data_IF_370586330038
#
_entry.id   IF_370586330038
#
_cell.length_a   1.000
_cell.length_b   1.000
_cell.length_c   1.000
_cell.angle_alpha   90.00
_cell.angle_beta   90.00
_cell.angle_gamma   90.00
#
_symmetry.space_group_name_H-M   'P 1'
#
loop_
_entity.id
_entity.type
_entity.pdbx_description
1 polymer ?
#
# COMPACT_ATOMS: atom_id res chain seq x y z
N UNK A 1 -2.87 -6.95 2.65
CA UNK A 1 -2.91 -8.05 1.63
C UNK A 1 -1.86 -7.79 0.79
N UNK A 2 -1.53 -8.47 0.34
CA UNK A 2 -0.34 -8.99 -0.42
C UNK A 2 -0.17 -9.38 -1.93
N UNK A 3 -0.41 -8.75 -3.15
CA UNK A 3 -0.20 -9.50 -4.43
C UNK A 3 0.66 -9.67 -4.96
N UNK A 4 1.09 -10.60 -5.72
CA UNK A 4 2.16 -10.74 -7.02
C UNK A 4 1.51 -10.51 -8.52
N UNK A 5 1.52 -9.12 -8.79
CA UNK A 5 1.33 -9.17 -10.39
C UNK A 5 2.65 -9.48 -10.87
N UNK A 6 2.68 -10.72 -11.45
CA UNK A 6 3.84 -10.78 -12.67
C UNK A 6 5.42 -10.81 -12.65
N UNK A 7 5.98 -9.85 -11.49
CA UNK A 7 7.04 -10.48 -11.05
C UNK A 7 7.42 -8.86 -9.53
N UNK A 8 6.05 -8.48 -9.57
CA UNK A 8 6.51 -7.59 -8.42
C UNK A 8 5.32 -8.05 -7.16
N UNK A 9 5.90 -7.50 -6.07
CA UNK A 9 5.23 -8.11 -4.34
C UNK A 9 4.61 -6.30 -4.37
N UNK A 10 3.11 -6.00 -4.32
CA UNK A 10 2.54 -4.89 -3.99
C UNK A 10 1.94 -5.36 -2.51
N UNK A 11 2.32 -4.47 -1.41
CA UNK A 11 1.46 -4.11 -0.38
C UNK A 11 0.34 -3.22 -0.23
N UNK A 12 -0.98 -3.98 0.34
CA UNK A 12 -2.07 -3.09 0.59
C UNK A 12 -2.62 -3.24 1.98
N UNK A 13 -2.50 -1.90 2.90
CA UNK A 13 -2.94 -1.82 4.20
C UNK A 13 -4.53 -1.47 4.37
N UNK A 14 -5.07 -1.95 4.22
CA UNK A 14 -6.37 -1.38 4.37
C UNK A 14 -6.92 -0.87 5.67
N UNK A 15 -7.93 0.61 5.79
CA UNK A 15 -8.12 0.71 7.00
C UNK A 15 -8.96 1.59 6.60
N UNK A 16 -10.26 1.43 7.84
CA UNK A 16 -11.66 2.52 7.90
C UNK A 16 -10.94 4.13 7.91
N UNK A 17 -10.56 4.69 9.11
CA UNK A 17 -10.17 6.08 9.35
C UNK A 17 -8.74 6.21 9.79
N UNK A 18 -8.14 5.71 10.77
CA UNK A 18 -6.89 5.51 10.88
C UNK A 18 -5.56 5.77 9.93
N UNK A 19 -5.73 6.67 8.93
CA UNK A 19 -4.64 6.75 7.96
C UNK A 19 -3.07 6.92 8.31
N UNK A 20 -2.89 7.60 9.58
CA UNK A 20 -1.77 8.28 10.08
C UNK A 20 -0.70 6.51 10.56
N UNK A 21 -1.86 5.94 11.06
CA UNK A 21 -0.83 4.52 11.49
C UNK A 21 -0.77 3.71 10.22
N UNK A 22 -2.15 3.82 9.52
CA UNK A 22 -1.79 3.03 7.99
C UNK A 22 -0.41 3.26 7.37
N UNK A 23 -0.07 4.70 7.54
CA UNK A 23 1.35 4.95 6.75
C UNK A 23 2.65 4.06 7.10
N UNK A 24 2.21 4.38 8.77
CA UNK A 24 3.69 3.54 9.44
C UNK A 24 3.62 1.95 8.80
N UNK A 25 2.64 1.77 8.89
CA UNK A 25 2.87 0.29 8.35
C UNK A 25 2.89 0.10 7.35
N UNK A 26 2.40 0.72 5.78
CA UNK A 26 3.13 0.94 4.82
C UNK A 26 4.24 0.81 4.69
N UNK A 27 4.95 1.93 5.34
CA UNK A 27 6.07 2.16 5.18
C UNK A 27 7.32 0.91 5.57
N UNK A 28 7.17 0.16 6.47
CA UNK A 28 7.43 -0.86 7.29
C UNK A 28 7.63 -2.29 6.13
N UNK A 29 6.35 -2.16 5.75
CA UNK A 29 6.11 -3.37 4.17
C UNK A 29 6.81 -2.81 3.10
N UNK A 30 7.02 -1.62 2.99
CA UNK A 30 7.83 -0.90 1.59
C UNK A 30 9.69 -1.87 1.56
N UNK A 31 9.90 -2.29 2.97
CA UNK A 31 11.03 -2.55 2.85
C UNK A 31 11.57 -4.12 1.92
N UNK A 32 10.30 -4.77 2.05
CA UNK A 32 9.94 -6.25 0.95
C UNK A 32 8.97 -6.02 -0.06
N UNK A 33 8.75 -5.23 -0.16
CA UNK A 33 7.58 -4.25 -1.54
C UNK A 33 8.19 -3.64 -2.57
N UNK A 34 7.70 -4.15 -3.49
CA UNK A 34 8.53 -3.68 -4.62
C UNK A 34 7.68 -2.50 -4.50
N UNK A 35 5.71 -2.37 -4.33
CA UNK A 35 5.13 -1.19 -4.10
C UNK A 35 4.40 -1.13 -2.52
N UNK A 36 4.08 -0.19 -2.12
CA UNK A 36 3.04 0.07 -0.82
C UNK A 36 1.90 1.09 -1.00
N UNK A 37 1.04 0.84 -0.65
CA UNK A 37 -0.09 1.06 -0.61
C UNK A 37 -1.10 1.39 0.56
N UNK A 38 -1.60 2.36 0.79
CA UNK A 38 -3.00 2.25 1.67
C UNK A 38 -4.20 2.64 1.28
N UNK A 39 -5.16 1.25 1.25
CA UNK A 39 -6.43 1.43 1.16
C UNK A 39 -7.83 2.07 1.57
N UNK A 40 -8.51 2.87 1.56
CA UNK A 40 -9.10 4.01 2.31
C UNK A 40 -10.61 3.83 1.87
N UNK A 41 -12.00 3.78 2.50
CA UNK A 41 -13.01 3.74 2.28
C UNK A 41 -12.78 4.84 0.78
N UNK A 42 -13.72 4.98 0.12
CA UNK A 42 -13.94 6.48 -0.28
C UNK A 42 -14.25 7.73 -0.12
N UNK A 43 -13.35 8.73 -0.32
CA UNK A 43 -13.75 10.25 0.68
C UNK A 43 -13.14 11.14 -0.13
N UNK A 44 -13.12 12.27 0.23
CA UNK A 44 -12.42 13.42 -0.37
C UNK A 44 -11.17 13.46 0.01
N UNK A 45 -9.75 13.58 -0.94
CA UNK A 45 -8.91 13.66 -0.71
C UNK A 45 -8.38 15.02 -0.44
N UNK A 46 -7.80 15.23 1.03
CA UNK A 46 -7.24 16.18 1.77
C UNK A 46 -5.98 16.36 1.27
N UNK A 47 -5.50 17.96 1.14
CA UNK A 47 -4.32 17.98 0.77
C UNK A 47 -3.31 17.84 2.18
N UNK A 48 -3.85 16.93 3.09
CA UNK A 48 -3.12 16.86 4.40
C UNK A 48 -2.96 15.42 4.14
N UNK A 49 -3.64 14.88 3.63
CA UNK A 49 -3.32 13.08 3.26
C UNK A 49 -2.34 12.82 1.89
N UNK A 50 -2.53 13.92 1.27
CA UNK A 50 -1.51 14.03 -0.26
C UNK A 50 -0.70 13.81 0.36
N UNK A 51 -0.10 14.97 1.08
CA UNK A 51 1.20 15.67 1.48
C UNK A 51 2.06 14.39 2.25
N UNK A 52 1.07 13.83 3.01
CA UNK A 52 1.57 12.41 3.78
C UNK A 52 1.90 11.33 3.49
N UNK A 53 0.78 11.05 2.50
CA UNK A 53 1.22 9.49 1.21
C UNK A 53 2.45 9.96 0.88
N UNK A 54 2.82 11.12 0.31
CA UNK A 54 3.79 11.17 -0.83
C UNK A 54 4.84 11.40 0.15
N UNK A 55 5.35 12.11 0.97
CA UNK A 55 6.37 12.30 1.93
C UNK A 55 6.55 10.87 2.34
N UNK A 56 6.02 10.31 2.44
CA UNK A 56 5.78 8.48 3.13
C UNK A 56 6.28 7.59 2.04
N UNK A 57 6.24 8.30 0.48
CA UNK A 57 7.03 7.79 -0.87
C UNK A 57 6.22 6.38 -0.83
N UNK A 58 4.86 6.23 -0.89
CA UNK A 58 3.84 4.60 -1.24
C UNK A 58 2.41 5.80 -1.64
N UNK A 59 1.69 4.63 -2.01
CA UNK A 59 0.44 5.05 -2.90
C UNK A 59 -0.78 4.84 -2.38
N UNK A 60 -1.81 5.68 -2.43
CA UNK A 60 -3.40 5.63 -2.40
C UNK A 60 -3.99 5.03 -2.96
N UNK A 61 -5.13 4.09 -2.60
CA UNK A 61 -5.84 3.45 -2.98
C UNK A 61 -7.43 3.78 -2.37
N UNK A 62 -8.52 4.07 -3.62
CA UNK A 62 -9.96 4.18 -2.62
C UNK A 62 -10.55 3.11 -2.81
N UNK A 63 -11.49 2.67 -1.72
CA UNK A 63 -12.63 1.78 -2.08
C UNK A 63 -14.10 2.27 -2.25
N UNK A 64 -14.21 2.04 -3.59
CA UNK A 64 -15.63 2.43 -3.53
C UNK A 64 -16.64 1.17 -3.08
N UNK A 65 -17.53 1.57 -1.99
CA UNK A 65 -18.15 0.03 -1.59
C UNK A 65 -19.43 0.07 -2.21
N UNK A 66 -19.61 1.35 -2.74
CA UNK A 66 -20.93 1.50 -3.49
C UNK A 66 -21.47 0.33 -4.57
N UNK A 67 -20.11 0.52 -5.29
CA UNK A 67 -19.67 0.37 -7.05
C UNK A 67 -18.77 -1.17 -6.21
N UNK A 68 -18.33 -1.59 -5.12
CA UNK A 68 -16.79 -2.60 -5.02
C UNK A 68 -15.83 -2.28 -6.04
N UNK A 69 -15.56 -0.88 -6.36
CA UNK A 69 -14.25 -0.62 -7.10
C UNK A 69 -13.17 -0.19 -6.47
N UNK A 70 -12.15 -0.45 -6.60
CA UNK A 70 -10.42 -0.21 -6.29
C UNK A 70 -10.43 1.37 -7.06
N UNK A 71 -10.09 2.45 -7.04
CA UNK A 71 -9.46 3.75 -7.79
C UNK A 71 -8.07 3.91 -7.19
N UNK A 72 -7.46 4.03 -8.04
CA UNK A 72 -6.15 4.56 -7.50
C UNK A 72 -6.31 5.68 -7.25
N UNK A 73 -5.64 6.75 -6.43
CA UNK A 73 -5.76 7.74 -6.73
C UNK A 73 -4.11 8.88 -6.58
N UNK A 74 -3.62 8.42 -5.94
CA UNK A 74 -2.02 8.76 -6.17
C UNK A 74 -1.20 7.27 -6.45
N UNK A 75 -0.29 7.15 -7.60
CA UNK A 75 0.46 5.97 -7.18
C UNK A 75 1.61 5.44 -6.65
N UNK A 76 1.86 4.29 -6.14
CA UNK A 76 2.77 3.88 -5.37
C UNK A 76 4.19 4.57 -6.39
N UNK A 77 5.27 5.40 -5.93
CA UNK A 77 6.90 4.73 -6.02
C UNK A 77 7.07 2.97 -6.36
N UNK A 78 8.14 2.78 -7.21
CA UNK A 78 8.72 1.74 -7.21
C UNK A 78 9.50 1.93 -6.32
N UNK A 79 9.72 0.84 -5.29
CA UNK A 79 10.70 0.55 -4.19
C UNK A 79 11.98 -0.26 -5.08
N UNK A 80 13.12 0.34 -5.09
CA UNK A 80 14.03 -0.20 -6.13
C UNK A 80 15.58 -1.07 -5.21
N UNK A 81 15.40 -0.18 -3.72
CA UNK A 81 16.13 -1.16 -2.38
C UNK A 81 15.54 -2.06 -1.76
N UNK A 82 14.78 -2.90 -2.24
CA UNK A 82 14.30 -3.78 -1.26
C UNK A 82 15.15 -5.11 -1.05
N UNK A 83 15.17 -4.91 0.28
CA UNK A 83 16.13 -5.92 1.08
C UNK A 83 15.41 -7.30 1.27
N UNK A 84 16.36 -8.17 0.55
CA UNK A 84 15.68 -9.41 -0.29
C UNK A 84 15.54 -10.54 0.97
N UNK A 85 15.79 -10.35 2.31
CA UNK A 85 15.39 -10.93 3.25
C UNK A 85 13.44 -10.51 3.71
N UNK A 86 13.31 -9.60 3.47
CA UNK A 86 12.18 -9.14 4.08
C UNK A 86 11.39 -9.39 2.62
N UNK A 87 11.82 -9.40 1.52
CA UNK A 87 11.04 -9.92 0.77
C UNK A 87 10.92 -11.21 0.48
N UNK A 88 11.32 -12.29 0.57
CA UNK A 88 11.27 -13.29 0.81
C UNK A 88 10.14 -13.95 1.96
N UNK A 89 10.44 -12.94 3.52
CA UNK A 89 9.15 -13.34 4.34
C UNK A 89 8.22 -13.25 4.35
N UNK A 90 7.92 -11.20 3.15
CA UNK A 90 6.23 -11.20 2.13
C UNK A 90 6.12 -12.75 1.87
N UNK A 91 7.08 -12.99 0.67
CA UNK A 91 6.10 -13.88 0.24
C UNK A 91 6.15 -15.84 0.43
N UNK A 92 6.60 -15.61 1.88
CA UNK A 92 6.02 -17.10 2.46
C UNK A 92 5.09 -17.11 3.60
N UNK A 93 4.81 -15.29 3.54
CA UNK A 93 3.17 -15.52 4.00
C UNK A 93 2.24 -15.41 3.10
N UNK A 94 2.49 -15.00 1.37
CA UNK A 94 1.78 -15.72 1.11
C UNK A 94 1.37 -17.27 0.67
N UNK A 95 2.68 -17.75 0.71
CA UNK A 95 2.32 -19.10 -0.01
C UNK A 95 1.61 -20.13 1.72
N UNK A 96 1.30 -19.60 2.50
CA UNK A 96 0.40 -20.19 3.58
C UNK A 96 -0.85 -20.01 3.98
N UNK A 97 -1.56 -18.83 3.15
CA UNK A 97 -2.82 -18.70 2.29
C UNK A 97 -3.51 -19.92 1.35
#
# INVERSE_FOLDING_TARGET
MLLKDTNEVISIEFKVNNWKHAIVQAKNHKLGADKAYICLPKRKLTEALSRAVTNAKIGLLFFDSDNGKIIEMIPAPKENDNIPVFKEMLLNNLNKL
#
